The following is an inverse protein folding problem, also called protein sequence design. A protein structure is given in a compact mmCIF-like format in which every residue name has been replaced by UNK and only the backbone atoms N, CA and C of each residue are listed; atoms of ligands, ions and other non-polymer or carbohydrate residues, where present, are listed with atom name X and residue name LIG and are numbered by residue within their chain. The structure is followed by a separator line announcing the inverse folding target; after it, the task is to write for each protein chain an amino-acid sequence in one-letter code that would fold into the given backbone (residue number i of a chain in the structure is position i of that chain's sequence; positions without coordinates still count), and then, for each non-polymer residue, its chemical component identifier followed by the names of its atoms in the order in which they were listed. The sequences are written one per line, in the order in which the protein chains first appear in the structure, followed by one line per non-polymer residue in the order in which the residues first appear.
data_IF_254927632725
#
_entry.id   IF_254927632725
#
_cell.length_a   1.000
_cell.length_b   1.000
_cell.length_c   1.000
_cell.angle_alpha   90.00
_cell.angle_beta   90.00
_cell.angle_gamma   90.00
#
_symmetry.space_group_name_H-M   'P 1'
#
loop_
_entity.id
_entity.type
_entity.pdbx_description
1 polymer ?
#
# COMPACT_ATOMS: atom_id res chain seq x y z
N UNK A 1 8.71 -8.60 1.91
CA UNK A 1 6.99 -8.22 2.61
C UNK A 1 7.14 -6.93 2.38
N UNK A 2 6.37 -6.46 2.04
CA UNK A 2 5.51 -4.83 1.56
C UNK A 2 4.50 -4.38 2.15
N UNK A 3 4.43 -3.69 2.98
CA UNK A 3 2.91 -3.10 3.81
C UNK A 3 2.45 -1.66 3.27
N UNK A 4 1.43 -1.56 2.90
CA UNK A 4 0.63 -0.70 2.74
C UNK A 4 -0.66 -0.34 3.56
N UNK A 5 -0.34 0.81 4.41
CA UNK A 5 -1.56 1.30 5.68
C UNK A 5 -2.13 2.53 4.83
N UNK A 6 -3.36 2.11 4.98
CA UNK A 6 -4.32 2.63 4.48
C UNK A 6 -5.49 3.78 5.88
N UNK A 7 -5.53 5.16 6.04
CA UNK A 7 -6.43 5.13 7.14
C UNK A 7 -7.83 4.95 6.67
N UNK A 8 -8.84 4.42 7.69
CA UNK A 8 -9.96 4.28 7.70
C UNK A 8 -10.95 5.79 6.59
N UNK A 9 -11.62 5.27 6.07
CA UNK A 9 -12.37 6.51 5.41
C UNK A 9 -13.88 6.08 5.56
N UNK A 10 -14.44 7.59 5.54
CA UNK A 10 -15.70 7.47 5.66
C UNK A 10 -16.34 7.28 3.96
N UNK A 11 -17.71 7.30 4.05
CA UNK A 11 -18.62 6.67 2.85
C UNK A 11 -18.00 7.14 1.67
N UNK A 12 -17.85 9.17 1.87
CA UNK A 12 -17.70 9.97 1.45
C UNK A 12 -16.92 10.63 1.10
N UNK A 13 -15.62 10.34 1.81
CA UNK A 13 -14.17 10.95 1.72
C UNK A 13 -13.35 10.49 0.99
N UNK A 14 -12.88 11.41 -0.17
CA UNK A 14 -12.21 11.63 -1.18
C UNK A 14 -10.74 10.50 -1.36
N UNK A 15 -10.76 9.55 -1.24
CA UNK A 15 -9.78 8.81 -1.83
C UNK A 15 -8.35 9.31 -2.45
N UNK A 16 -7.28 9.62 -1.64
CA UNK A 16 -5.83 10.00 -1.92
C UNK A 16 -4.67 8.99 -1.73
N UNK A 17 -3.91 8.51 -2.74
CA UNK A 17 -2.94 7.20 -2.66
C UNK A 17 -1.93 8.01 -2.06
N UNK A 18 -1.95 9.86 -1.65
CA UNK A 18 -0.82 10.55 -0.74
C UNK A 18 -0.76 10.26 0.40
N UNK A 19 -2.17 9.59 1.16
CA UNK A 19 -2.04 9.65 1.95
C UNK A 19 -1.96 8.41 2.72
N UNK A 20 -1.35 7.17 1.80
CA UNK A 20 -0.56 5.89 2.08
C UNK A 20 0.93 5.75 2.81
N UNK A 21 0.73 5.34 3.76
CA UNK A 21 1.93 4.84 4.23
C UNK A 21 2.67 3.57 3.83
N UNK A 22 3.82 3.22 3.08
CA UNK A 22 3.99 2.26 2.85
C UNK A 22 5.60 1.46 3.09
N UNK A 23 5.89 0.82 3.73
CA UNK A 23 7.57 0.14 4.19
C UNK A 23 7.45 -0.90 3.34
N UNK A 24 8.61 -1.23 3.55
CA UNK A 24 9.01 -2.77 3.01
C UNK A 24 9.92 -3.39 4.64
N UNK A 25 9.11 -4.08 5.07
CA UNK A 25 9.28 -5.01 6.27
C UNK A 25 10.54 -5.48 6.32
N UNK A 26 10.88 -6.15 5.57
CA UNK A 26 12.33 -6.87 5.28
C UNK A 26 13.29 -6.08 5.57
N UNK A 27 13.53 -5.21 4.90
CA UNK A 27 14.03 -3.81 4.88
C UNK A 27 14.31 -3.14 6.25
N UNK A 28 13.93 -3.58 7.57
CA UNK A 28 13.68 -2.41 8.30
C UNK A 28 12.75 -1.23 8.20
N UNK A 29 11.90 -1.41 7.92
CA UNK A 29 10.69 -0.60 7.44
C UNK A 29 11.10 0.58 6.23
N UNK A 30 12.04 -0.01 5.20
CA UNK A 30 12.30 0.91 4.30
C UNK A 30 11.44 1.76 3.63
N UNK A 31 10.97 3.11 3.39
CA UNK A 31 10.38 3.68 3.02
C UNK A 31 10.43 3.52 1.59
N UNK A 32 8.77 2.94 0.88
CA UNK A 32 8.44 3.14 -0.12
C UNK A 32 8.34 4.12 -1.31
N UNK A 33 8.60 4.18 -2.02
CA UNK A 33 8.48 5.44 -3.17
C UNK A 33 7.61 4.92 -4.55
N UNK A 34 6.86 5.42 -5.36
CA UNK A 34 5.82 5.02 -6.28
C UNK A 34 6.75 5.57 -7.33
N UNK A 35 7.18 5.15 -8.08
CA UNK A 35 7.88 4.98 -9.88
C UNK A 35 7.34 4.56 -10.98
N UNK A 36 6.42 5.49 -11.08
CA UNK A 36 5.78 4.98 -12.61
C UNK A 36 4.12 4.07 -12.12
N UNK A 37 4.24 2.93 -12.98
CA UNK A 37 3.41 1.84 -12.18
C UNK A 37 4.11 0.77 -11.22
N UNK A 38 5.30 0.89 -11.00
CA UNK A 38 5.61 0.07 -9.47
C UNK A 38 6.20 1.16 -7.88
N UNK A 39 6.23 0.46 -7.18
CA UNK A 39 6.48 0.49 -5.56
C UNK A 39 8.26 0.01 -5.31
N UNK A 40 8.96 1.03 -5.39
CA UNK A 40 10.24 0.76 -4.80
C UNK A 40 10.85 1.27 -3.67
N UNK A 41 11.33 -0.17 -3.08
CA UNK A 41 11.61 0.51 -1.77
C UNK A 41 13.39 1.14 -1.78
N UNK A 42 13.15 2.26 -1.04
CA UNK A 42 14.58 3.53 -1.48
C UNK A 42 15.81 2.70 -0.71
N UNK A 43 15.59 1.78 0.07
CA UNK A 43 17.26 1.22 0.51
C UNK A 43 17.58 0.03 -0.21
N UNK A 44 16.85 -0.72 -0.41
CA UNK A 44 17.32 -2.01 -0.93
C UNK A 44 16.98 -2.16 -2.68
N UNK A 45 16.13 -0.81 -3.10
CA UNK A 45 15.58 -1.08 -4.52
C UNK A 45 14.92 -2.44 -5.06
N UNK A 46 14.37 -2.59 -4.35
CA UNK A 46 13.44 -3.64 -4.34
C UNK A 46 11.91 -3.50 -4.98
N UNK A 47 11.73 -3.76 -6.07
CA UNK A 47 10.48 -3.06 -6.89
C UNK A 47 8.84 -4.14 -7.02
N UNK A 48 8.18 -3.92 -6.91
CA UNK A 48 7.01 -4.40 -7.35
C UNK A 48 6.12 -3.76 -8.48
N UNK A 49 6.11 -4.35 -9.12
CA UNK A 49 4.84 -4.11 -10.25
C UNK A 49 3.83 -3.75 -9.64
N UNK A 50 2.97 -2.29 -9.79
CA UNK A 50 2.04 -2.39 -9.17
C UNK A 50 0.86 -1.85 -10.46
N UNK A 51 -0.39 -2.33 -10.31
CA UNK A 51 -1.82 -2.36 -11.51
C UNK A 51 -2.43 -1.71 -10.92
N UNK A 52 -3.78 -1.46 -11.57
CA UNK A 52 -5.01 -0.77 -11.08
C UNK A 52 -6.10 -1.39 -10.99
N UNK A 53 -5.64 -3.01 -10.94
CA UNK A 53 -6.62 -3.85 -10.06
C UNK A 53 -6.45 -3.89 -8.51
N UNK A 54 -5.02 -3.49 -8.36
CA UNK A 54 -4.45 -3.48 -6.95
C UNK A 54 -5.04 -2.27 -6.27
N UNK A 55 -5.00 -1.27 -6.82
CA UNK A 55 -5.89 -0.04 -6.36
C UNK A 55 -7.20 0.03 -5.95
N UNK A 56 -7.71 -1.32 -6.74
CA UNK A 56 -9.20 -1.31 -5.85
C UNK A 56 -9.05 -1.94 -4.78
N UNK A 57 -8.33 -3.01 -3.98
CA UNK A 57 -8.40 -3.37 -3.08
C UNK A 57 -7.92 -2.92 -2.06
N UNK A 58 -7.01 -1.40 -2.33
CA UNK A 58 -5.95 -0.48 -1.17
C UNK A 58 -7.13 0.43 -0.63
N UNK A 59 -8.44 0.82 -2.02
CA UNK A 59 -9.83 1.95 -1.33
C UNK A 59 -10.61 0.81 -0.78
N UNK A 60 -11.04 -0.37 -0.96
CA UNK A 60 -11.73 -1.20 -0.26
C UNK A 60 -10.98 -1.70 1.25
N UNK A 61 -10.22 -1.28 1.81
CA UNK A 61 -9.27 -2.03 2.88
C UNK A 61 -9.36 -0.55 3.38
N UNK A 62 -9.62 0.52 2.62
CA UNK A 62 -9.60 1.97 3.42
C UNK A 62 -11.07 2.31 3.69
N UNK A 63 -12.30 1.09 2.67
CA UNK A 63 -13.57 1.55 3.39
C UNK A 63 -13.74 0.47 4.70
N UNK A 64 -13.11 -0.76 4.82
CA UNK A 64 -13.68 -2.02 5.58
C UNK A 64 -12.99 -2.19 6.56
N UNK A 65 -11.89 -1.70 6.36
CA UNK A 65 -10.74 -1.85 7.33
C UNK A 65 -9.90 -3.44 7.56
N UNK A 66 -10.74 -3.99 6.49
CA UNK A 66 -9.97 -5.55 6.04
C UNK A 66 -8.80 -6.19 5.42
N UNK A 67 -7.83 -6.12 6.22
CA UNK A 67 -6.77 -6.75 5.37
C UNK A 67 -6.68 -7.36 4.41
N UNK A 68 -5.81 -6.69 2.91
CA UNK A 68 -5.84 -7.67 1.95
C UNK A 68 -4.61 -8.02 1.35
N UNK A 69 -4.56 -9.01 0.28
CA UNK A 69 -3.38 -9.14 -0.52
C UNK A 69 -3.07 -9.01 -1.48
N UNK A 70 -2.17 -8.13 -2.14
CA UNK A 70 -2.22 -7.68 -3.40
C UNK A 70 -1.50 -8.99 -4.08
N UNK A 71 -0.40 -9.15 -3.87
CA UNK A 71 0.66 -10.07 -4.08
C UNK A 71 0.97 -11.17 -3.14
N UNK A 72 1.92 -12.21 -3.31
CA UNK A 72 2.53 -12.97 -2.32
C UNK A 72 3.44 -11.71 -1.02
N UNK A 73 4.09 -10.97 -1.73
CA UNK A 73 4.92 -9.86 -1.41
C UNK A 73 4.30 -8.61 -0.81
N UNK A 74 2.84 -8.11 -1.09
CA UNK A 74 2.38 -7.04 -0.44
C UNK A 74 1.27 -7.44 0.29
N UNK A 75 0.93 -6.85 1.33
CA UNK A 75 -0.25 -6.80 2.40
C UNK A 75 -0.94 -5.04 2.31
N UNK A 76 -2.07 -4.78 2.39
CA UNK A 76 -2.59 -3.77 2.61
C UNK A 76 -3.14 -3.87 4.21
N UNK A 77 -2.88 -2.87 4.63
CA UNK A 77 -3.55 -3.30 6.42
C UNK A 77 -4.26 -1.72 7.02
N UNK A 78 -5.36 -1.98 7.60
CA UNK A 78 -5.71 -0.14 8.40
C UNK A 78 -4.34 0.12 9.22
N UNK A 79 -4.08 1.48 9.12
CA UNK A 79 -3.40 1.86 10.03
C UNK A 79 -4.15 2.34 11.52
N UNK A 80 -3.31 2.00 12.45
CA UNK A 80 -3.63 1.68 14.14
C UNK A 80 -3.82 2.99 14.67
#
# INVERSE_FOLDING_TARGET
MFTIEVKKREKDEEFSFKDLEMFHQECYGGKIKWIGAALECKRCRGNIPFSGREEKKIVLTAIDGEERRLSDDVRVVQKT
#
